data_IF_821006001209
#
_entry.id   IF_821006001209
#
_cell.length_a   1.000
_cell.length_b   1.000
_cell.length_c   1.000
_cell.angle_alpha   90.00
_cell.angle_beta   90.00
_cell.angle_gamma   90.00
#
_symmetry.space_group_name_H-M   'P 1'
#
loop_
_entity.id
_entity.type
_entity.pdbx_description
1 polymer ?
#
# COMPACT_ATOMS: atom_id res chain seq x y z
N UNK A 1 -13.14 7.80 3.82
CA UNK A 1 -13.85 7.17 3.24
C UNK A 1 -12.27 6.77 2.09
N UNK A 2 -12.72 5.33 1.53
CA UNK A 2 -11.63 4.61 0.60
C UNK A 2 -12.12 4.91 -0.72
N UNK A 3 -11.39 5.39 -1.72
CA UNK A 3 -11.27 5.06 -2.91
C UNK A 3 -10.40 4.33 -4.48
N UNK A 4 -10.80 3.18 -4.75
CA UNK A 4 -10.33 2.62 -5.66
C UNK A 4 -9.50 3.17 -6.75
N UNK A 5 -8.21 3.29 -6.88
CA UNK A 5 -7.85 3.66 -8.01
C UNK A 5 -7.13 2.48 -8.77
N UNK A 6 -6.83 2.84 -9.94
CA UNK A 6 -6.30 1.46 -10.73
C UNK A 6 -4.92 2.33 -11.10
N UNK A 7 -3.86 0.91 -10.90
CA UNK A 7 -2.35 1.54 -11.22
C UNK A 7 -1.44 0.89 -12.24
N UNK A 8 -2.58 0.53 -12.98
CA UNK A 8 -2.37 0.11 -14.46
C UNK A 8 -1.57 1.19 -15.03
N UNK A 9 -1.88 1.76 -14.85
CA UNK A 9 -1.04 3.44 -15.59
C UNK A 9 -1.23 4.86 -14.51
N UNK A 10 0.23 4.76 -14.51
CA UNK A 10 0.49 5.61 -12.55
C UNK A 10 0.63 7.17 -13.21
N UNK A 11 0.46 7.47 -15.06
CA UNK A 11 0.66 8.59 -15.21
C UNK A 11 -0.37 9.32 -15.05
N UNK A 12 -2.04 8.68 -14.91
CA UNK A 12 -3.05 9.71 -14.58
C UNK A 12 -2.83 9.60 -12.60
N UNK A 13 -2.22 8.73 -12.08
CA UNK A 13 -2.76 8.49 -10.27
C UNK A 13 -2.52 10.00 -9.78
N UNK A 14 -2.08 10.82 -9.97
CA UNK A 14 -1.92 12.26 -9.71
C UNK A 14 -3.41 12.73 -9.71
N UNK A 15 -3.55 12.69 -10.95
CA UNK A 15 -5.13 13.72 -11.47
C UNK A 15 -6.43 12.73 -10.73
N UNK A 16 -6.06 11.56 -10.59
CA UNK A 16 -7.25 10.67 -9.80
C UNK A 16 -7.33 10.95 -8.21
N UNK A 17 -5.96 11.24 -7.73
CA UNK A 17 -6.16 11.41 -6.22
C UNK A 17 -6.83 12.60 -6.49
N UNK A 18 -6.24 13.80 -7.04
CA UNK A 18 -6.62 15.18 -7.02
C UNK A 18 -8.17 15.15 -7.14
N UNK A 19 -9.05 14.19 -8.18
CA UNK A 19 -10.53 14.18 -8.08
C UNK A 19 -11.09 13.34 -7.08
N UNK A 20 -10.56 12.29 -6.48
CA UNK A 20 -10.96 11.41 -4.95
C UNK A 20 -10.96 12.44 -4.17
N UNK A 21 -9.61 13.03 -3.98
CA UNK A 21 -10.04 14.64 -2.60
C UNK A 21 -10.80 15.39 -3.17
N UNK A 22 -11.69 15.88 -4.04
CA UNK A 22 -12.40 16.98 -4.52
C UNK A 22 -13.43 15.97 -4.03
N UNK A 23 -13.97 14.71 -4.37
CA UNK A 23 -15.20 13.75 -4.33
C UNK A 23 -15.00 13.72 -2.76
N UNK A 24 -14.65 14.10 -1.83
CA UNK A 24 -14.27 13.94 -0.22
C UNK A 24 -13.75 12.50 0.02
N UNK A 25 -12.95 11.70 -0.92
CA UNK A 25 -12.20 10.81 -0.29
C UNK A 25 -11.00 11.44 0.46
N UNK A 26 -10.79 10.12 1.47
CA UNK A 26 -9.56 10.76 2.31
C UNK A 26 -8.25 9.68 1.84
N UNK A 27 -8.84 8.60 1.55
CA UNK A 27 -7.76 7.34 1.19
C UNK A 27 -7.60 6.99 0.02
N UNK A 28 -6.93 6.34 -0.40
CA UNK A 28 -6.64 5.34 -1.84
C UNK A 28 -6.49 3.88 -1.52
N UNK A 29 -7.17 3.05 -1.92
CA UNK A 29 -6.35 1.52 -2.18
C UNK A 29 -6.20 1.13 -3.50
N UNK A 30 -4.59 1.15 -4.13
CA UNK A 30 -4.22 1.00 -5.36
C UNK A 30 -5.16 -0.68 -5.89
N UNK A 31 -5.75 -0.79 -7.22
CA UNK A 31 -5.82 -2.29 -7.78
C UNK A 31 -4.99 -2.04 -8.97
N UNK A 32 -5.10 -3.40 -9.66
CA UNK A 32 -4.20 -3.86 -10.58
C UNK A 32 -4.79 -5.18 -11.02
N UNK A 33 -4.39 -5.88 -12.01
CA UNK A 33 -4.90 -6.90 -12.66
C UNK A 33 -3.66 -8.04 -11.83
N UNK A 34 -2.88 -7.71 -11.17
CA UNK A 34 -2.08 -8.82 -10.09
C UNK A 34 -2.09 -8.21 -8.78
N UNK A 35 -3.37 -7.57 -8.75
CA UNK A 35 -3.93 -6.73 -7.17
C UNK A 35 -5.87 -7.36 -6.78
N UNK A 36 -6.03 -8.42 -5.97
CA UNK A 36 -6.94 -8.47 -5.82
C UNK A 36 -7.31 -7.83 -4.15
N UNK A 37 -8.71 -7.18 -4.33
CA UNK A 37 -8.52 -6.49 -2.70
C UNK A 37 -10.22 -7.39 -2.03
N UNK A 38 -9.54 -7.47 -0.85
CA UNK A 38 -10.76 -7.84 -0.10
C UNK A 38 -11.74 -7.26 0.53
N UNK A 39 -12.97 -7.01 -0.54
CA UNK A 39 -13.51 -5.65 0.04
C UNK A 39 -14.32 -5.75 1.75
N UNK A 40 -14.86 -6.85 2.17
CA UNK A 40 -15.31 -7.09 3.62
C UNK A 40 -14.31 -6.29 4.61
N UNK A 41 -12.64 -6.74 4.19
CA UNK A 41 -11.48 -6.12 5.01
C UNK A 41 -11.08 -4.77 4.63
N UNK A 42 -11.37 -4.40 3.63
CA UNK A 42 -11.33 -2.81 3.23
C UNK A 42 -11.98 -1.98 3.78
N UNK A 43 -13.71 -2.52 4.09
CA UNK A 43 -14.33 -1.85 5.43
C UNK A 43 -14.43 -1.72 6.22
N UNK A 44 -13.92 -2.58 7.27
CA UNK A 44 -13.70 -2.91 8.41
C UNK A 44 -12.85 -2.02 8.96
N UNK A 45 -11.62 -1.19 7.68
CA UNK A 45 -10.27 -0.17 8.26
C UNK A 45 -11.12 0.82 9.39
N UNK A 46 -10.66 1.31 9.99
CA UNK A 46 -10.58 2.61 10.48
C UNK A 46 -9.81 2.97 9.97
N UNK A 47 -9.89 4.48 9.59
CA UNK A 47 -9.27 6.00 8.52
C UNK A 47 -8.70 6.77 9.59
N UNK A 48 -7.27 6.80 9.76
CA UNK A 48 -6.46 7.46 10.48
C UNK A 48 -5.98 8.93 9.54
N UNK A 49 -5.64 9.89 9.50
CA UNK A 49 -4.68 11.33 8.39
C UNK A 49 -3.90 10.52 8.26
N UNK A 50 -3.22 9.20 8.09
CA UNK A 50 -1.88 8.28 7.85
C UNK A 50 -2.19 7.95 6.76
N UNK A 51 -1.21 7.27 5.83
CA UNK A 51 -1.18 5.39 5.46
C UNK A 51 -1.16 4.80 5.91
N UNK A 52 -1.67 3.93 5.72
CA UNK A 52 -1.65 2.26 6.57
C UNK A 52 -1.14 1.29 5.77
N UNK A 53 -0.27 0.85 6.15
CA UNK A 53 0.69 -0.84 6.13
C UNK A 53 -0.83 -1.77 6.54
N UNK A 54 -0.99 -2.57 5.71
CA UNK A 54 -2.34 -3.34 5.67
C UNK A 54 -1.59 -4.85 5.39
N UNK A 55 -2.63 -5.82 6.08
CA UNK A 55 -1.90 -7.77 5.61
C UNK A 55 -2.62 -7.95 4.67
N UNK A 56 -1.62 -9.04 3.55
CA UNK A 56 -1.80 -9.68 2.42
C UNK A 56 -1.41 -11.06 2.46
N UNK A 57 -1.85 -11.67 1.33
CA UNK A 57 -2.11 -12.90 0.91
C UNK A 57 -1.39 -12.78 -0.78
N UNK A 58 -0.57 -13.95 -1.16
CA UNK A 58 -0.18 -14.62 -2.14
C UNK A 58 -0.76 -15.73 -2.72
N UNK A 59 -1.53 -15.56 -3.72
CA UNK A 59 -2.42 -16.35 -4.71
C UNK A 59 -3.23 -17.32 -3.36
N UNK A 60 -4.05 -16.23 -2.43
CA UNK A 60 -4.79 -16.62 -1.69
C UNK A 60 -4.09 -17.44 -0.34
N UNK A 61 -2.91 -17.57 -0.29
CA UNK A 61 -2.10 -18.31 0.35
C UNK A 61 -1.58 -16.74 1.59
N UNK A 62 -1.86 -17.40 2.85
CA UNK A 62 -0.68 -16.37 3.92
C UNK A 62 0.50 -16.98 3.81
N UNK A 63 1.26 -15.49 3.26
CA UNK A 63 3.15 -15.67 3.04
C UNK A 63 3.79 -15.30 3.42
N UNK A 64 3.07 -13.80 4.28
CA UNK A 64 3.26 -12.61 4.56
C UNK A 64 3.77 -13.13 6.38
N UNK A 65 5.07 -13.18 7.01
CA UNK A 65 5.67 -13.02 7.80
C UNK A 65 5.85 -12.16 8.15
N UNK A 66 4.93 -11.17 8.73
CA UNK A 66 4.98 -9.61 9.18
C UNK A 66 5.12 -9.37 10.86
N UNK A 67 6.21 -9.82 11.35
CA UNK A 67 6.30 -9.17 12.73
C UNK A 67 5.99 -7.61 13.86
N UNK A 68 5.52 -6.59 12.79
CA UNK A 68 5.52 -5.47 12.86
C UNK A 68 3.81 -5.41 13.28
N UNK A 69 3.40 -6.53 12.68
CA UNK A 69 1.82 -6.20 13.29
C UNK A 69 1.41 -6.26 14.97
N UNK A 70 0.55 -5.28 15.28
CA UNK A 70 0.35 -5.38 16.53
C UNK A 70 1.37 -3.94 17.16
N UNK A 71 2.60 -3.68 16.26
CA UNK A 71 2.98 -2.07 16.69
C UNK A 71 2.16 -0.95 16.94
N UNK A 72 2.25 0.09 17.35
CA UNK A 72 1.33 1.12 16.69
C UNK A 72 2.19 2.00 15.98
N UNK A 73 3.06 1.54 15.02
CA UNK A 73 3.69 2.88 14.19
C UNK A 73 4.90 1.85 13.51
N UNK A 74 5.41 2.05 12.31
CA UNK A 74 6.16 1.29 11.83
C UNK A 74 7.37 2.02 11.19
N UNK A 75 8.37 1.55 10.86
CA UNK A 75 9.15 2.50 9.70
C UNK A 75 9.92 1.36 9.15
N UNK A 76 10.61 1.60 7.63
CA UNK A 76 11.47 1.07 6.67
C UNK A 76 11.93 -0.30 7.21
N UNK A 77 12.65 0.09 8.47
CA UNK A 77 13.61 -1.34 8.85
C UNK A 77 12.77 -2.26 9.79
N UNK A 78 11.49 -1.60 10.26
CA UNK A 78 10.03 -3.17 10.54
C UNK A 78 9.85 -3.48 9.71
N UNK A 79 9.45 -2.89 8.03
CA UNK A 79 8.90 -3.34 7.33
C UNK A 79 10.08 -4.54 6.16
N UNK A 80 11.41 -3.87 6.20
CA UNK A 80 12.36 -4.81 5.71
C UNK A 80 12.63 -5.82 6.64
N UNK A 81 12.34 -6.04 7.31
CA UNK A 81 12.23 -7.93 8.25
C UNK A 81 11.09 -8.89 7.62
N UNK A 82 10.55 -8.60 6.65
CA UNK A 82 9.58 -9.09 6.30
C UNK A 82 9.99 -10.64 5.30
N UNK A 83 9.80 -11.52 4.67
CA UNK A 83 10.61 -12.46 4.00
C UNK A 83 10.17 -12.50 2.23
N UNK A 84 8.97 -10.97 2.62
CA UNK A 84 8.16 -11.05 0.54
C UNK A 84 8.31 -9.25 1.38
N UNK A 85 8.10 -8.87 -0.02
CA UNK A 85 8.61 -7.38 -0.34
C UNK A 85 7.47 -7.37 -1.10
N UNK A 86 5.99 -6.71 -0.94
CA UNK A 86 4.87 -5.78 -1.53
C UNK A 86 4.43 -4.65 -1.27
N UNK A 87 3.73 -4.00 -2.62
CA UNK A 87 3.03 -2.57 -1.99
C UNK A 87 1.86 -2.68 -1.26
N UNK A 88 2.23 -3.45 0.07
CA UNK A 88 1.13 -3.54 1.03
C UNK A 88 0.14 -1.89 1.35
N UNK A 89 -0.11 -1.10 0.86
CA UNK A 89 0.12 0.03 1.45
C UNK A 89 -1.88 0.64 0.89
N UNK A 90 -2.57 1.11 1.96
CA UNK A 90 -3.15 2.07 1.35
C UNK A 90 -3.50 3.83 1.58
N UNK A 91 -3.23 4.37 0.83
CA UNK A 91 -2.55 5.95 1.16
C UNK A 91 -3.30 6.94 1.69
N UNK A 92 -3.21 8.02 2.38
CA UNK A 92 -3.87 8.59 2.77
C UNK A 92 -3.69 10.20 1.37
N UNK A 93 -4.68 10.46 0.83
CA UNK A 93 -4.79 11.12 -0.59
C UNK A 93 -3.42 12.76 -0.27
N UNK A 94 -3.74 13.34 0.86
CA UNK A 94 -2.83 14.49 0.75
C UNK A 94 -1.48 14.15 0.89
N UNK A 95 -1.15 12.98 2.02
CA UNK A 95 0.32 12.64 1.85
C UNK A 95 0.87 12.07 0.36
N UNK A 96 -0.08 11.38 0.33
CA UNK A 96 0.35 11.24 -1.39
C UNK A 96 0.81 11.80 -2.49
N UNK A 97 0.20 13.16 -2.39
CA UNK A 97 0.09 14.84 -3.01
C UNK A 97 1.37 15.19 -2.70
N UNK A 98 1.51 15.19 -1.74
CA UNK A 98 2.60 15.81 -0.73
C UNK A 98 3.96 15.01 -1.53
N UNK A 99 3.87 13.88 -1.11
CA UNK A 99 5.10 12.59 -1.77
C UNK A 99 5.05 12.51 -3.18
N UNK A 100 4.02 12.85 -4.11
CA UNK A 100 4.30 12.95 -5.50
C UNK A 100 5.00 14.35 -6.11
N UNK A 101 4.56 15.55 -5.01
CA UNK A 101 5.07 16.63 -5.49
C UNK A 101 6.71 16.91 -5.14
N UNK A 102 7.26 16.11 -4.06
CA UNK A 102 8.53 16.35 -4.26
C UNK A 102 9.61 15.33 -4.73
N UNK A 103 9.07 14.29 -5.16
CA UNK A 103 10.00 12.80 -5.65
C UNK A 103 9.10 12.27 -6.87
N UNK A 104 9.89 11.94 -7.60
CA UNK A 104 9.44 11.35 -8.75
C UNK A 104 9.12 9.86 -8.19
N UNK A 105 7.95 9.41 -8.65
CA UNK A 105 6.92 8.21 -8.70
C UNK A 105 7.07 7.76 -9.66
N UNK A 106 7.43 6.75 -10.14
CA UNK A 106 7.44 5.69 -11.58
C UNK A 106 6.08 4.78 -11.73
N UNK A 107 6.32 3.73 -10.39
CA UNK A 107 5.75 3.00 -9.86
C UNK A 107 4.90 2.82 -8.40
N UNK A 108 3.91 1.86 -8.33
CA UNK A 108 3.26 1.93 -7.16
C UNK A 108 3.91 1.43 -5.96
N UNK A 109 5.58 0.99 -6.29
CA UNK A 109 6.26 -0.02 -5.65
C UNK A 109 7.32 1.91 -4.95
N UNK A 110 7.63 2.08 -5.96
CA UNK A 110 8.48 3.68 -5.47
C UNK A 110 7.93 4.16 -4.37
N UNK A 111 6.55 4.40 -4.43
CA UNK A 111 5.31 4.98 -4.15
C UNK A 111 5.60 4.56 -2.35
N UNK A 112 5.25 3.01 -2.77
CA UNK A 112 5.38 2.05 -1.47
C UNK A 112 6.40 2.83 -0.31
N UNK A 113 7.64 2.46 -0.83
CA UNK A 113 9.38 2.90 -0.40
C UNK A 113 9.18 4.18 0.21
N UNK A 114 8.80 4.97 -0.81
CA UNK A 114 8.61 6.69 -0.43
C UNK A 114 7.78 7.01 0.97
N UNK A 115 6.65 6.03 0.77
CA UNK A 115 5.84 6.51 1.62
C UNK A 115 6.42 5.48 3.23
N UNK A 116 6.39 4.56 3.00
CA UNK A 116 7.65 3.98 4.52
C UNK A 116 8.87 4.84 4.62
N UNK A 117 9.72 5.02 3.90
CA UNK A 117 10.67 6.58 4.48
C UNK A 117 10.68 7.37 4.84
N UNK A 118 9.44 8.33 4.29
CA UNK A 118 8.91 9.62 4.33
C UNK A 118 7.54 9.99 4.99
N UNK A 119 6.80 8.78 4.95
CA UNK A 119 5.27 9.23 5.25
C UNK A 119 5.44 8.71 7.02
N UNK A 120 4.26 9.25 7.54
CA UNK A 120 3.68 8.79 8.59
C UNK A 120 2.19 7.63 8.14
N UNK A 121 2.89 6.65 9.07
CA UNK A 121 2.15 5.04 8.86
C UNK A 121 1.87 4.75 10.02
N UNK A 122 0.48 4.02 9.85
CA UNK A 122 -0.58 3.78 11.26
C UNK A 122 -0.31 2.14 10.14
N UNK A 123 -0.55 1.19 11.44
CA UNK A 123 -0.35 -0.50 10.61
C UNK A 123 -2.07 -1.03 11.26
N UNK A 124 -2.89 -1.82 10.60
CA UNK A 124 -3.65 -2.46 10.64
C UNK A 124 -3.25 -4.58 10.40
N UNK A 125 -3.92 -5.09 10.93
CA UNK A 125 -3.84 -6.52 10.44
C UNK A 125 -4.73 -6.96 9.68
N UNK A 126 -5.94 -6.43 9.25
CA UNK A 126 -6.50 -6.82 8.03
C UNK A 126 -5.92 -7.34 7.00
N UNK A 127 -6.52 -8.79 6.53
CA UNK A 127 -5.92 -8.91 5.48
C UNK A 127 -6.46 -8.30 4.02
N UNK A 128 -6.27 -7.51 3.59
CA UNK A 128 -7.10 -6.25 2.58
C UNK A 128 -6.68 -6.88 1.01
N UNK A 129 -5.41 -7.24 0.83
CA UNK A 129 -5.07 -7.38 -0.39
C UNK A 129 -4.75 -8.81 -1.10
N UNK A 130 -4.90 -9.56 -2.22
CA UNK A 130 -4.47 -10.62 -2.45
C UNK A 130 -3.68 -10.30 -3.69
N UNK A 131 -2.61 -11.32 -3.45
CA UNK A 131 -1.36 -10.73 -4.44
C UNK A 131 -1.00 -11.58 -5.56
N UNK A 132 -0.98 -11.80 -6.87
CA UNK A 132 -0.35 -12.62 -7.55
C UNK A 132 1.18 -12.64 -7.43
N UNK A 133 2.23 -13.54 -7.65
CA UNK A 133 3.20 -13.61 -7.78
C UNK A 133 3.63 -12.64 -8.67
N UNK A 134 4.49 -11.57 -8.77
CA UNK A 134 5.14 -11.22 -9.47
C UNK A 134 6.61 -11.50 -10.52
N UNK A 135 5.87 -12.22 -11.57
CA UNK A 135 6.97 -13.43 -12.40
C UNK A 135 8.47 -13.43 -12.52
N UNK A 136 8.21 -11.80 -12.42
CA UNK A 136 10.51 -11.51 -12.06
C UNK A 136 10.29 -9.79 -11.31
N UNK A 137 9.41 -9.63 -10.63
CA UNK A 137 10.03 -7.91 -10.01
C UNK A 137 9.90 -7.59 -9.08
N UNK A 138 9.39 -8.75 -7.71
CA UNK A 138 9.69 -8.62 -6.49
C UNK A 138 10.84 -8.90 -5.84
N UNK A 139 11.67 -8.32 -5.14
CA UNK A 139 12.80 -9.06 -4.38
C UNK A 139 12.82 -9.87 -3.84
N UNK A 140 13.39 -11.00 -3.88
CA UNK A 140 13.09 -12.32 -3.36
C UNK A 140 14.57 -12.34 -2.57
N UNK A 141 14.83 -11.41 -1.60
CA UNK A 141 15.71 -11.78 -0.56
C UNK A 141 16.06 -12.88 0.29
N UNK A 142 14.84 -13.96 0.29
CA UNK A 142 15.35 -15.27 0.93
C UNK A 142 15.90 -16.49 -0.17
N UNK A 143 17.43 -16.06 0.07
CA UNK A 143 18.35 -17.29 -0.41
C UNK A 143 19.80 -16.50 -0.82
N UNK A 144 20.01 -16.60 0.84
CA UNK A 144 21.62 -16.02 1.07
C UNK A 144 22.08 -16.86 2.69
#
# INVERSE_FOLDING_TARGET
MIKQINVSNMQKFESQLMKAQSEGYTHVVPYANEIMIYQSMLNALQLYPKSIVVDYTVDGQYKNDCHYFGQSSINIADWAQNNNYYPNLIYAIQQTLDLIHYYSVETIFDLALLTLLKGDLSIDGHVVFDLKPFSNKCFNMGNY
#
